data_IF_801582421703
#
_entry.id   IF_801582421703
#
_cell.length_a   1.000
_cell.length_b   1.000
_cell.length_c   1.000
_cell.angle_alpha   90.00
_cell.angle_beta   90.00
_cell.angle_gamma   90.00
#
_symmetry.space_group_name_H-M   'P 1'
#
loop_
_entity.id
_entity.type
_entity.pdbx_description
1 polymer ?
#
# COMPACT_ATOMS: atom_id res chain seq x y z
N UNK A 1 6.84 1.29 10.68
CA UNK A 1 7.37 1.37 9.20
C UNK A 1 5.82 2.54 8.98
N UNK A 2 5.87 3.44 8.48
CA UNK A 2 3.88 4.01 7.90
C UNK A 2 3.53 4.50 9.13
N UNK A 3 2.27 4.44 8.94
CA UNK A 3 1.45 4.96 10.24
C UNK A 3 0.74 3.48 11.04
N UNK A 4 0.85 3.85 12.41
CA UNK A 4 1.06 3.02 13.51
C UNK A 4 -0.44 2.00 13.64
N UNK A 5 -1.50 2.73 13.27
CA UNK A 5 -2.68 2.38 13.41
C UNK A 5 -3.34 1.89 11.66
N UNK A 6 -2.54 2.22 10.98
CA UNK A 6 -2.98 1.45 9.31
C UNK A 6 -2.08 0.26 8.97
N UNK A 7 -2.64 -0.40 9.06
CA UNK A 7 -2.55 -2.20 8.55
C UNK A 7 -1.52 -2.88 9.65
N UNK A 8 -0.58 -1.64 10.66
CA UNK A 8 0.28 -2.16 11.07
C UNK A 8 0.34 -3.22 11.98
N UNK A 9 0.98 -3.85 12.51
CA UNK A 9 1.03 -4.72 13.89
C UNK A 9 1.17 -4.19 15.32
N UNK A 10 1.58 -3.19 15.28
CA UNK A 10 1.22 -2.06 16.40
C UNK A 10 -0.21 -2.06 17.07
N UNK A 11 -1.01 -2.29 16.40
CA UNK A 11 -2.46 -1.87 16.86
C UNK A 11 -2.39 -3.21 17.75
N UNK A 12 -2.15 -4.16 17.58
CA UNK A 12 -2.40 -5.64 18.09
C UNK A 12 -1.50 -5.46 19.95
N UNK A 13 -0.39 -4.41 19.74
CA UNK A 13 0.18 -4.43 20.72
C UNK A 13 -0.40 -2.73 21.75
N UNK A 14 -1.07 -2.23 20.69
CA UNK A 14 -2.15 -0.85 21.39
C UNK A 14 -3.06 -1.19 22.24
N UNK A 15 -4.05 -2.26 21.84
CA UNK A 15 -5.31 -2.47 22.15
C UNK A 15 -5.30 -3.32 23.70
N UNK A 16 -3.80 -3.84 23.65
CA UNK A 16 -3.48 -4.44 25.00
C UNK A 16 -2.96 -3.46 26.33
N UNK A 17 -1.85 -2.43 25.76
CA UNK A 17 -1.02 -1.77 26.56
C UNK A 17 -1.75 -0.17 26.59
N UNK A 18 -2.44 0.35 25.96
CA UNK A 18 -3.53 1.28 26.45
C UNK A 18 -4.51 1.69 27.31
N UNK A 19 -4.80 0.57 27.65
CA UNK A 19 -5.57 0.22 28.90
C UNK A 19 -4.94 0.64 30.34
N UNK A 20 -3.22 0.18 29.82
CA UNK A 20 -2.88 0.12 31.24
C UNK A 20 -1.62 1.26 31.30
N UNK A 21 -1.36 1.81 30.34
CA UNK A 21 -0.29 3.02 29.85
C UNK A 21 -0.92 4.02 29.07
N UNK A 22 -0.25 5.41 29.33
CA UNK A 22 -0.56 6.57 29.01
C UNK A 22 0.18 6.04 27.26
N UNK A 23 -0.23 6.55 26.31
CA UNK A 23 0.23 5.92 24.83
C UNK A 23 -0.14 7.40 23.72
N UNK A 24 0.81 8.04 23.49
CA UNK A 24 0.90 8.66 22.64
C UNK A 24 1.17 8.09 21.22
N UNK A 25 0.08 8.67 20.30
CA UNK A 25 0.24 7.70 18.56
C UNK A 25 0.93 9.40 18.41
N UNK A 26 2.03 9.12 17.39
CA UNK A 26 2.37 9.73 16.47
C UNK A 26 1.78 9.16 15.19
N UNK A 27 1.07 10.21 14.56
CA UNK A 27 1.23 9.54 13.09
C UNK A 27 2.06 9.34 11.97
N UNK A 28 2.15 8.83 10.86
CA UNK A 28 3.26 8.51 9.88
C UNK A 28 2.79 8.29 8.69
N UNK A 29 3.15 8.50 7.80
CA UNK A 29 3.11 8.29 6.38
C UNK A 29 2.57 6.97 5.81
N UNK A 30 1.36 6.64 5.53
CA UNK A 30 0.95 5.92 5.18
C UNK A 30 1.86 4.99 3.76
N UNK A 31 1.84 3.71 4.17
CA UNK A 31 2.59 2.99 2.99
C UNK A 31 1.94 3.43 1.45
N UNK A 32 0.39 3.57 1.73
CA UNK A 32 -0.77 3.63 0.23
C UNK A 32 0.13 5.18 -0.03
N UNK A 33 0.45 5.93 0.58
CA UNK A 33 0.85 7.85 0.20
C UNK A 33 2.04 7.77 -0.17
N UNK A 34 3.14 6.83 0.08
CA UNK A 34 4.25 6.77 -0.01
C UNK A 34 4.68 5.51 -1.35
N UNK A 35 3.53 4.87 -1.78
CA UNK A 35 3.46 4.30 -3.04
C UNK A 35 3.40 5.18 -4.25
N UNK A 36 2.09 6.23 -4.03
CA UNK A 36 1.58 7.27 -4.81
C UNK A 36 2.74 7.91 -4.96
N UNK A 37 3.32 8.61 -4.04
CA UNK A 37 4.94 9.40 -4.42
C UNK A 37 6.04 8.59 -5.26
N UNK A 38 6.16 7.13 -5.05
CA UNK A 38 7.03 6.28 -6.16
C UNK A 38 6.61 6.70 -7.53
N UNK A 39 5.40 6.15 -7.92
CA UNK A 39 4.73 6.14 -8.96
C UNK A 39 4.52 7.35 -9.87
N UNK A 40 4.78 8.51 -8.81
CA UNK A 40 3.98 9.93 -9.06
C UNK A 40 2.80 9.75 -9.96
N UNK A 41 2.04 8.94 -9.27
CA UNK A 41 0.51 8.93 -10.08
C UNK A 41 -0.39 9.17 -8.42
N UNK A 42 -0.90 10.12 -9.05
CA UNK A 42 -2.31 10.75 -7.45
C UNK A 42 -2.72 9.56 -7.30
N UNK A 43 -3.50 8.80 -5.93
CA UNK A 43 -4.51 8.37 -5.44
C UNK A 43 -5.84 8.45 -5.99
N UNK A 44 -6.41 9.74 -5.76
CA UNK A 44 -7.98 10.10 -6.05
C UNK A 44 -7.57 11.66 -6.43
N UNK A 45 -8.60 11.99 -7.10
CA UNK A 45 -8.84 13.20 -7.72
C UNK A 45 -9.86 13.88 -7.56
N UNK A 46 -10.67 14.93 -6.96
CA UNK A 46 -11.93 15.99 -7.61
C UNK A 46 -12.89 14.68 -6.59
N UNK A 47 -13.81 14.00 -7.33
CA UNK A 47 -14.88 13.18 -6.72
C UNK A 47 -14.48 11.79 -6.66
N UNK A 48 -13.84 11.41 -7.03
CA UNK A 48 -13.37 10.02 -6.93
C UNK A 48 -12.99 9.32 -5.58
N UNK A 49 -13.40 8.19 -5.31
CA UNK A 49 -13.09 7.42 -4.41
C UNK A 49 -12.32 6.21 -4.35
N UNK A 50 -11.27 6.84 -3.18
CA UNK A 50 -10.53 5.44 -2.70
C UNK A 50 -10.95 4.64 -2.30
N UNK A 51 -10.66 3.33 -2.96
CA UNK A 51 -10.76 1.63 -2.20
C UNK A 51 -9.33 0.88 -1.96
N UNK A 52 -9.40 0.46 -0.30
CA UNK A 52 -8.70 0.16 -0.23
C UNK A 52 -8.82 -1.60 0.72
N UNK A 53 -8.14 -3.14 -0.14
CA UNK A 53 -8.73 -4.08 0.08
C UNK A 53 -7.34 -4.21 0.71
N UNK A 54 -7.55 -6.03 1.48
CA UNK A 54 -6.50 -6.56 1.82
C UNK A 54 -6.53 -8.12 0.25
N UNK A 55 -5.48 -8.21 0.47
CA UNK A 55 -5.49 -8.89 -0.77
C UNK A 55 -5.60 -10.72 -0.33
N UNK A 56 -5.85 -10.62 0.46
CA UNK A 56 -6.84 -12.19 1.58
C UNK A 56 -8.42 -11.79 1.30
N UNK A 57 -8.95 -10.94 0.45
CA UNK A 57 -10.03 -10.84 0.39
C UNK A 57 -10.52 -12.18 -0.34
N UNK A 58 -11.81 -12.78 -0.61
CA UNK A 58 -12.20 -13.56 -1.39
C UNK A 58 -12.18 -13.11 -2.82
N UNK A 59 -11.84 -13.87 -4.13
CA UNK A 59 -12.02 -13.62 -5.50
C UNK A 59 -12.69 -12.70 -5.74
N UNK A 60 -13.79 -13.33 -5.70
CA UNK A 60 -15.78 -12.65 -5.95
C UNK A 60 -15.68 -10.81 -4.87
N UNK A 61 -15.02 -10.96 -4.36
CA UNK A 61 -15.23 -9.39 -3.36
C UNK A 61 -13.82 -8.42 -4.24
N UNK A 62 -12.58 -9.14 -4.51
CA UNK A 62 -11.76 -8.44 -5.44
C UNK A 62 -12.37 -8.18 -6.29
N UNK A 63 -12.91 -8.99 -7.28
CA UNK A 63 -13.60 -8.59 -8.61
C UNK A 63 -15.14 -7.43 -8.51
N UNK A 64 -15.49 -7.47 -7.57
CA UNK A 64 -16.45 -6.51 -6.98
C UNK A 64 -16.17 -4.92 -7.01
N UNK A 65 -14.87 -5.21 -5.91
CA UNK A 65 -14.31 -3.55 -5.97
C UNK A 65 -13.49 -3.25 -7.31
N UNK A 66 -12.96 -4.56 -8.06
CA UNK A 66 -12.29 -3.65 -8.77
C UNK A 66 -12.87 -3.22 -10.16
N UNK A 67 -14.24 -3.67 -10.27
CA UNK A 67 -15.18 -3.09 -11.51
C UNK A 67 -15.95 -1.66 -10.55
N UNK A 68 -16.26 -1.98 -9.10
CA UNK A 68 -16.99 -0.67 -9.06
C UNK A 68 -16.21 0.59 -8.38
N UNK A 69 -15.11 0.40 -7.95
CA UNK A 69 -14.09 1.63 -7.79
C UNK A 69 -13.31 2.55 -8.56
N UNK A 70 -13.39 3.77 -8.43
CA UNK A 70 -12.58 4.62 -9.33
C UNK A 70 -11.20 4.48 -9.07
N UNK A 71 -10.58 4.11 -7.51
CA UNK A 71 -9.03 3.98 -7.20
C UNK A 71 -9.14 3.23 -6.41
N UNK A 72 -8.13 2.02 -6.48
CA UNK A 72 -8.07 0.79 -5.53
C UNK A 72 -6.57 0.71 -4.68
N UNK A 73 -6.52 0.46 -3.78
CA UNK A 73 -5.00 -0.35 -3.08
C UNK A 73 -5.75 -1.78 -2.62
N UNK A 74 -4.64 -2.53 -2.81
CA UNK A 74 -4.35 -3.74 -2.43
C UNK A 74 -3.10 -4.06 -1.59
N UNK A 75 -3.90 -4.46 -0.46
CA UNK A 75 -2.48 -4.40 0.66
C UNK A 75 -2.38 -5.87 1.06
N UNK A 76 -1.28 -6.15 1.58
CA UNK A 76 -0.87 -7.88 1.95
C UNK A 76 -1.18 -8.92 1.15
N UNK A 77 -0.82 -8.49 -0.17
CA UNK A 77 -0.69 -9.61 -1.40
C UNK A 77 -0.31 -10.95 -0.88
N UNK A 78 1.08 -10.57 -0.01
CA UNK A 78 1.88 -12.01 -0.05
C UNK A 78 1.84 -13.39 -1.03
N UNK A 79 1.39 -13.94 -0.44
CA UNK A 79 1.03 -15.82 -0.88
C UNK A 79 -0.16 -15.24 -2.07
N UNK A 80 -1.56 -14.49 -2.32
CA UNK A 80 -2.37 -13.96 -2.68
C UNK A 80 -1.81 -13.08 -4.22
N UNK A 81 -1.13 -12.60 -4.62
CA UNK A 81 -0.44 -12.11 -6.02
C UNK A 81 -1.02 -12.75 -7.14
N UNK A 82 -0.83 -13.91 -7.25
CA UNK A 82 -1.53 -14.54 -8.53
C UNK A 82 -2.76 -14.36 -8.62
N UNK A 83 -3.58 -14.82 -7.58
CA UNK A 83 -5.08 -14.38 -7.28
C UNK A 83 -5.43 -13.05 -7.97
N UNK A 84 -4.90 -12.12 -7.17
CA UNK A 84 -5.14 -10.67 -7.14
C UNK A 84 -4.95 -10.60 -9.15
N UNK A 85 -3.50 -10.58 -8.87
CA UNK A 85 -3.73 -10.24 -10.68
C UNK A 85 -4.39 -10.88 -11.89
N UNK A 86 -4.77 -12.66 -11.45
CA UNK A 86 -5.60 -12.93 -12.27
C UNK A 86 -7.15 -12.18 -12.29
N UNK A 87 -7.70 -11.65 -10.43
CA UNK A 87 -8.83 -11.15 -10.78
C UNK A 87 -8.55 -9.27 -11.39
N UNK A 88 -7.37 -8.89 -11.49
CA UNK A 88 -7.42 -7.93 -12.12
C UNK A 88 -7.70 -8.13 -13.43
N UNK A 89 -6.67 -9.08 -14.57
CA UNK A 89 -6.76 -9.25 -15.43
C UNK A 89 -8.50 -9.53 -16.08
N UNK A 90 -9.06 -10.46 -14.97
CA UNK A 90 -10.49 -10.45 -15.54
C UNK A 90 -11.60 -9.66 -15.24
N UNK A 91 -11.10 -8.71 -14.47
CA UNK A 91 -11.82 -7.49 -14.41
C UNK A 91 -11.31 -6.23 -15.40
N UNK A 92 -10.28 -6.41 -16.42
CA UNK A 92 -9.68 -5.39 -16.98
C UNK A 92 -8.89 -4.42 -16.91
N UNK A 93 -8.65 -4.28 -15.85
CA UNK A 93 -7.65 -3.51 -14.87
C UNK A 93 -6.07 -3.35 -14.53
N UNK A 94 -5.77 -4.95 -15.38
CA UNK A 94 -4.28 -5.38 -15.31
C UNK A 94 -3.14 -4.31 -15.56
N UNK A 95 -3.41 -3.71 -16.85
CA UNK A 95 -2.61 -2.85 -17.39
C UNK A 95 -2.62 -1.26 -17.46
N UNK A 96 -3.64 -1.00 -16.00
CA UNK A 96 -3.32 0.28 -15.22
C UNK A 96 -2.38 0.05 -13.67
N UNK A 97 -2.64 -1.52 -13.65
CA UNK A 97 -2.05 -1.89 -12.46
C UNK A 97 -0.40 -1.49 -11.90
N UNK A 98 0.27 -1.04 -11.27
CA UNK A 98 1.52 -0.63 -10.53
C UNK A 98 2.14 -1.54 -9.72
N UNK A 99 2.85 -2.35 -9.43
CA UNK A 99 3.34 -3.37 -8.21
C UNK A 99 4.51 -1.88 -7.82
N UNK A 100 4.26 -2.02 -6.52
CA UNK A 100 5.49 -1.27 -5.39
C UNK A 100 5.81 -1.84 -4.52
N UNK A 101 7.15 -1.85 -4.19
CA UNK A 101 7.86 -2.92 -2.74
C UNK A 101 8.47 -1.70 -2.37
N UNK A 102 8.75 -1.58 -1.13
CA UNK A 102 10.04 -0.96 -0.41
C UNK A 102 9.44 0.41 -0.58
N UNK A 103 8.60 1.01 -1.09
CA UNK A 103 8.63 2.76 -1.08
C UNK A 103 8.85 3.46 -0.36
N UNK A 104 9.65 4.23 -0.47
CA UNK A 104 10.32 5.36 0.18
C UNK A 104 11.80 4.60 0.79
N UNK A 105 12.38 3.64 0.15
CA UNK A 105 13.84 2.70 0.59
C UNK A 105 14.74 2.66 -0.65
N UNK A 106 15.98 3.11 -0.05
CA UNK A 106 17.36 1.94 -1.21
C UNK A 106 16.77 1.27 -1.71
N UNK A 107 16.13 0.32 -2.20
CA UNK A 107 15.83 -1.09 -2.60
C UNK A 107 13.99 -0.96 -2.82
N UNK A 108 13.65 0.37 -3.19
CA UNK A 108 12.38 0.58 -3.61
C UNK A 108 12.17 0.09 -4.80
N UNK A 109 11.06 -0.65 -5.85
CA UNK A 109 10.55 -1.35 -7.00
C UNK A 109 9.19 -0.97 -7.23
N UNK A 110 9.24 -0.06 -8.14
CA UNK A 110 8.16 -0.07 -8.78
C UNK A 110 7.82 -0.22 -10.61
N UNK A 111 7.07 -1.37 -10.36
CA UNK A 111 6.84 -1.99 -12.36
C UNK A 111 5.45 -1.79 -12.26
N UNK A 112 4.92 -2.02 -13.46
CA UNK A 112 3.45 -2.39 -14.12
C UNK A 112 3.13 -3.63 -13.57
N UNK A 113 2.04 -3.68 -13.16
CA UNK A 113 1.74 -5.52 -12.42
C UNK A 113 1.69 -6.53 -13.76
N UNK A 114 1.36 -6.29 -15.36
CA UNK A 114 1.58 -6.77 -15.87
C UNK A 114 3.15 -7.58 -16.40
N UNK A 115 3.83 -6.90 -16.17
CA UNK A 115 5.31 -6.99 -16.68
C UNK A 115 5.99 -8.15 -15.26
N UNK A 116 4.95 -8.10 -14.21
CA UNK A 116 5.55 -8.77 -13.08
C UNK A 116 5.68 -10.39 -13.19
N UNK A 117 6.94 -11.15 -13.56
CA UNK A 117 6.77 -12.60 -14.30
C UNK A 117 6.33 -12.95 -12.35
N UNK A 118 6.53 -14.89 -12.56
CA UNK A 118 5.54 -15.47 -11.39
C UNK A 118 6.41 -15.30 -9.97
N UNK A 119 7.51 -14.45 -9.94
CA UNK A 119 8.43 -14.99 -9.00
C UNK A 119 9.35 -14.21 -8.30
N UNK A 120 7.82 -13.16 -7.70
CA UNK A 120 8.63 -12.12 -6.85
C UNK A 120 8.07 -11.47 -5.56
N UNK A 121 8.28 -12.79 -4.24
CA UNK A 121 7.63 -12.88 -2.97
C UNK A 121 7.15 -11.59 -2.90
N UNK A 122 5.97 -11.09 -2.10
CA UNK A 122 5.68 -10.24 -1.43
C UNK A 122 5.24 -8.90 -1.96
N UNK A 123 4.30 -8.04 -2.38
CA UNK A 123 3.62 -7.22 -2.63
C UNK A 123 3.37 -6.70 -4.04
N UNK A 124 2.22 -5.99 -4.22
CA UNK A 124 1.91 -5.60 -5.37
C UNK A 124 0.73 -4.19 -5.36
N UNK A 125 0.89 -2.92 -5.99
CA UNK A 125 0.06 -2.23 -6.14
C UNK A 125 -0.84 -2.52 -7.66
N UNK A 126 -1.91 -1.87 -7.27
CA UNK A 126 -2.91 -1.89 -8.47
C UNK A 126 -3.71 -0.23 -8.72
N UNK A 127 -3.97 0.19 -9.72
CA UNK A 127 -3.78 1.03 -9.73
C UNK A 127 -5.32 2.14 -9.28
N UNK A 128 -5.13 2.63 -8.30
CA UNK A 128 -3.64 2.76 -8.09
C UNK A 128 -3.55 2.55 -6.56
N UNK A 129 -2.81 1.82 -5.95
CA UNK A 129 -1.60 1.53 -5.04
C UNK A 129 -1.74 0.18 -4.17
N UNK A 130 -0.98 -0.88 -4.28
CA UNK A 130 -0.79 -1.80 -3.40
C UNK A 130 0.55 -1.88 -2.31
N UNK A 131 0.31 -2.30 -1.60
CA UNK A 131 1.33 -1.86 -0.40
C UNK A 131 1.82 -2.82 0.20
N UNK A 132 2.94 -3.65 0.45
CA UNK A 132 3.28 -4.71 1.15
C UNK A 132 4.09 -4.28 2.59
N UNK A 133 4.05 -4.16 3.52
CA UNK A 133 4.64 -3.24 5.06
C UNK A 133 5.61 -4.70 5.85
N UNK A 134 5.57 -5.76 5.52
CA UNK A 134 6.52 -6.91 5.89
C UNK A 134 8.20 -6.37 5.49
N UNK A 135 8.42 -4.96 6.17
CA UNK A 135 9.98 -5.27 5.58
C UNK A 135 10.64 -6.08 6.62
N UNK A 136 11.70 -6.51 5.73
CA UNK A 136 12.95 -7.18 6.63
C UNK A 136 13.28 -6.32 7.70
N UNK A 137 13.70 -6.91 8.90
CA UNK A 137 13.80 -6.55 10.11
C UNK A 137 15.24 -5.72 10.52
N UNK A 138 15.78 -5.94 9.09
CA UNK A 138 17.59 -5.20 9.63
C UNK A 138 17.70 -4.15 8.51
N UNK A 139 16.52 -3.27 8.48
CA UNK A 139 16.86 -1.89 7.65
C UNK A 139 16.41 -0.68 8.97
N UNK A 140 16.96 0.04 9.63
CA UNK A 140 16.65 0.79 10.39
C UNK A 140 16.08 1.85 9.84
N UNK A 141 15.76 2.44 11.20
CA UNK A 141 14.20 3.61 10.76
C UNK A 141 14.22 4.12 10.43
N UNK A 142 12.96 4.53 9.24
CA UNK A 142 12.99 5.35 7.84
C UNK A 142 12.68 6.62 8.84
N UNK A 143 12.62 7.64 8.52
CA UNK A 143 12.56 8.88 9.14
C UNK A 143 12.03 9.78 8.02
N UNK A 144 10.89 9.72 7.89
CA UNK A 144 10.38 10.65 7.11
C UNK A 144 10.41 11.60 7.01
N UNK A 145 11.20 12.87 6.47
CA UNK A 145 11.65 14.22 7.55
C UNK A 145 10.40 15.04 5.58
N UNK A 146 9.62 15.69 6.71
CA UNK A 146 8.80 16.84 5.51
C UNK A 146 9.27 18.03 5.17
N UNK A 147 10.14 18.41 4.59
CA UNK A 147 11.16 19.16 4.50
C UNK A 147 9.71 20.40 4.05
N UNK A 148 9.14 20.98 5.16
CA UNK A 148 8.56 22.39 4.25
C UNK A 148 9.31 23.80 3.85
N UNK A 149 9.40 23.91 2.61
CA UNK A 149 10.09 24.49 1.84
C UNK A 149 9.73 26.37 2.47
N UNK A 150 10.54 26.69 2.65
CA UNK A 150 9.92 28.61 3.05
C UNK A 150 9.52 29.14 2.37
N UNK A 151 8.51 29.61 1.82
CA UNK A 151 7.89 30.68 0.72
C UNK A 151 8.59 31.34 0.57
N UNK A 152 9.28 32.09 -0.30
CA UNK A 152 10.36 33.30 -1.01
C UNK A 152 8.75 34.30 -1.12
N UNK A 153 9.08 35.30 0.41
CA UNK A 153 8.12 36.76 -0.01
C UNK A 153 8.29 37.17 -1.59
#
# INVERSE_FOLDING_TARGET
EGDPLFYSSYMHMHKRLAPQFDAEIVPGVTSVSAASAATGVPLVEGEETLTVVPGTASTSELLFRFRSADAIVVMKLGRTFERVRDALREAGRLDEAFYVERASTTVERVLPAADLARTVGWFTRIAPVAIDTRADTDLGPVRTYVRIGQGRR
#
